data_IF_336414055861
#
_entry.id   IF_336414055861
#
_cell.length_a   1.000
_cell.length_b   1.000
_cell.length_c   1.000
_cell.angle_alpha   90.00
_cell.angle_beta   90.00
_cell.angle_gamma   90.00
#
_symmetry.space_group_name_H-M   'P 1'
#
loop_
_entity.id
_entity.type
_entity.pdbx_description
1 polymer ?
#
# COMPACT_ATOMS: atom_id res chain seq x y z
N UNK A 1 7.41 9.15 -20.30
CA UNK A 1 5.45 9.02 -20.61
C UNK A 1 5.40 10.54 -20.87
N UNK A 2 4.42 10.88 -21.05
CA UNK A 2 3.76 12.68 -21.40
C UNK A 2 2.17 12.05 -20.38
N UNK A 3 1.91 12.47 -19.20
CA UNK A 3 1.12 12.74 -18.93
C UNK A 3 0.65 14.01 -18.40
N UNK A 4 -1.42 14.18 -19.31
CA UNK A 4 -1.65 15.47 -19.67
C UNK A 4 -2.59 15.14 -18.38
N UNK A 5 -2.58 15.84 -17.27
CA UNK A 5 -3.39 16.28 -16.57
C UNK A 5 -3.47 17.87 -16.93
N UNK A 6 -4.54 18.16 -17.27
CA UNK A 6 -5.37 20.18 -17.48
C UNK A 6 -3.76 21.07 -17.31
N UNK A 7 -3.51 20.73 -18.91
CA UNK A 7 -2.39 21.59 -19.24
C UNK A 7 -1.24 21.60 -18.52
N UNK A 8 -1.23 20.67 -17.72
CA UNK A 8 0.68 20.35 -17.10
C UNK A 8 1.26 19.01 -17.77
N UNK A 9 2.01 19.28 -18.86
CA UNK A 9 3.60 18.36 -19.58
C UNK A 9 3.74 17.90 -18.05
N UNK A 10 4.16 17.02 -16.93
CA UNK A 10 4.50 16.05 -16.42
C UNK A 10 5.82 15.41 -16.95
N UNK A 11 7.00 16.01 -17.28
CA UNK A 11 8.02 15.04 -17.76
C UNK A 11 8.65 14.64 -16.27
N UNK A 12 8.81 14.22 -15.04
CA UNK A 12 9.60 14.03 -14.22
C UNK A 12 9.09 13.25 -13.71
N UNK A 13 9.75 11.68 -13.79
CA UNK A 13 9.49 10.45 -12.80
C UNK A 13 8.85 10.57 -11.24
N UNK A 14 9.62 11.52 -10.84
CA UNK A 14 9.87 11.95 -9.33
C UNK A 14 8.12 12.44 -8.93
N UNK A 15 7.83 13.53 -10.02
CA UNK A 15 6.74 14.37 -9.66
C UNK A 15 5.44 13.81 -10.07
N UNK A 16 5.53 12.42 -10.97
CA UNK A 16 4.41 11.43 -11.37
C UNK A 16 4.29 10.81 -10.17
N UNK A 17 5.51 10.50 -9.37
CA UNK A 17 5.25 9.47 -8.51
C UNK A 17 4.60 10.23 -7.13
N UNK A 18 4.81 11.38 -6.74
CA UNK A 18 4.15 12.31 -5.75
C UNK A 18 2.63 12.42 -6.34
N UNK A 19 2.59 12.82 -7.53
CA UNK A 19 1.12 12.99 -7.69
C UNK A 19 0.30 11.64 -7.77
N UNK A 20 0.63 10.18 -8.16
CA UNK A 20 -0.04 9.38 -7.53
C UNK A 20 0.30 8.68 -6.57
N UNK A 21 0.86 9.30 -5.73
CA UNK A 21 0.68 8.29 -4.64
C UNK A 21 -0.18 10.09 -3.95
N UNK A 22 -0.50 11.22 -4.24
CA UNK A 22 -1.43 12.13 -2.97
C UNK A 22 -2.76 11.56 -4.07
N UNK A 23 -3.06 10.09 -5.02
CA UNK A 23 -3.77 9.95 -5.45
C UNK A 23 -4.53 8.93 -4.51
N UNK A 24 -3.48 8.06 -4.57
CA UNK A 24 -3.28 6.50 -3.72
C UNK A 24 -3.73 7.14 -1.87
N UNK A 25 -3.01 8.26 -1.52
CA UNK A 25 -3.14 9.03 -0.58
C UNK A 25 -4.68 8.71 -0.09
N UNK A 26 -5.46 10.37 -1.18
CA UNK A 26 -6.99 10.28 -1.03
C UNK A 26 -7.80 9.00 -1.00
N UNK A 27 -7.32 7.82 -1.94
CA UNK A 27 -8.66 6.76 -1.94
C UNK A 27 -8.38 6.37 -0.22
N UNK A 28 -7.05 6.18 0.25
CA UNK A 28 -6.63 5.01 1.59
C UNK A 28 -8.04 6.47 2.75
N UNK A 29 -7.69 7.64 2.74
CA UNK A 29 -8.99 8.27 3.59
C UNK A 29 -9.81 8.01 3.33
N UNK A 30 -10.28 7.31 2.19
CA UNK A 30 -11.71 6.89 2.24
C UNK A 30 -12.28 6.05 3.18
N UNK A 31 -11.45 4.79 3.53
CA UNK A 31 -11.73 4.10 4.67
C UNK A 31 -11.33 4.59 5.67
N UNK A 32 -11.54 5.97 6.29
CA UNK A 32 -11.75 6.53 7.40
C UNK A 32 -12.56 5.76 8.35
N UNK A 33 -12.82 5.75 9.36
CA UNK A 33 -13.94 5.31 10.53
C UNK A 33 -14.30 3.91 10.18
N UNK A 34 -13.98 3.15 9.42
CA UNK A 34 -14.83 1.88 8.49
C UNK A 34 -13.51 0.70 8.93
N UNK A 35 -12.18 0.80 9.28
CA UNK A 35 -11.27 -0.19 9.03
C UNK A 35 -10.12 -0.74 10.51
N UNK A 36 -10.94 0.19 11.52
CA UNK A 36 -10.10 0.09 12.28
C UNK A 36 -10.15 -1.64 12.83
N UNK A 37 -9.13 -1.93 13.72
CA UNK A 37 -7.45 -1.66 13.81
C UNK A 37 -6.86 -1.53 12.81
N UNK A 38 -7.11 -1.84 11.34
CA UNK A 38 -6.18 -1.64 10.14
C UNK A 38 -6.13 -0.90 10.12
N UNK A 39 -4.81 -0.36 8.92
CA UNK A 39 -4.21 0.91 8.83
C UNK A 39 -5.29 1.23 7.47
N UNK A 40 -5.48 2.74 7.59
CA UNK A 40 -5.95 3.44 5.95
C UNK A 40 -5.23 2.88 4.93
N UNK A 41 -5.01 2.12 3.97
CA UNK A 41 -4.57 1.79 2.79
C UNK A 41 -5.32 2.10 1.22
N UNK A 42 -5.21 2.64 0.70
CA UNK A 42 -4.81 2.70 -0.96
C UNK A 42 -3.91 2.65 -1.99
N UNK A 43 -4.57 2.19 -3.19
CA UNK A 43 -3.46 1.67 -3.57
C UNK A 43 -3.83 2.36 -4.98
N UNK A 44 -3.24 2.77 -6.60
CA UNK A 44 -3.33 2.34 -7.88
C UNK A 44 -2.25 1.55 -8.80
N UNK A 45 -2.95 1.87 -9.67
CA UNK A 45 -1.95 0.68 -10.77
C UNK A 45 -1.79 1.63 -11.98
N UNK A 46 -0.65 1.68 -12.77
CA UNK A 46 -0.38 3.03 -13.77
C UNK A 46 0.25 2.19 -15.06
N UNK A 47 -0.23 2.38 -16.00
CA UNK A 47 0.20 1.68 -16.94
C UNK A 47 0.11 3.06 -18.19
N UNK A 48 1.35 3.64 -18.28
CA UNK A 48 1.58 4.02 -19.53
C UNK A 48 1.45 5.83 -18.75
N UNK A 49 1.01 6.46 -18.03
CA UNK A 49 0.91 7.49 -17.26
C UNK A 49 -0.88 7.40 -17.00
N UNK A 50 -1.18 6.42 -17.38
CA UNK A 50 -2.82 6.20 -17.39
C UNK A 50 -3.49 4.84 -15.62
N UNK A 51 -3.93 5.43 -15.12
CA UNK A 51 -5.14 4.91 -13.98
C UNK A 51 -5.67 4.16 -14.67
N UNK A 52 -5.32 2.49 -14.62
CA UNK A 52 -5.69 1.48 -14.57
C UNK A 52 -6.60 0.68 -14.02
N UNK A 53 -6.12 0.67 -12.55
CA UNK A 53 -6.91 -0.31 -11.63
C UNK A 53 -6.53 0.58 -10.16
N UNK A 54 -7.63 1.00 -9.52
CA UNK A 54 -7.75 1.64 -7.97
C UNK A 54 -8.36 0.45 -6.62
N UNK A 55 -7.97 1.30 -5.49
CA UNK A 55 -8.80 0.05 -4.76
C UNK A 55 -8.21 1.15 -3.47
N UNK A 56 -9.45 1.02 -2.21
CA UNK A 56 -8.46 1.26 -0.69
C UNK A 56 -9.31 0.24 0.31
N UNK A 57 -8.56 -0.03 1.39
CA UNK A 57 -9.36 -0.86 2.30
C UNK A 57 -10.47 -0.56 3.06
N UNK A 58 -11.48 -1.16 3.02
CA UNK A 58 -13.02 -0.86 3.46
C UNK A 58 -13.16 -1.06 4.77
N UNK A 59 -13.28 -2.44 4.94
CA UNK A 59 -13.53 -3.13 6.32
C UNK A 59 -12.58 -4.24 6.84
N UNK A 60 -12.71 -4.54 7.74
CA UNK A 60 -11.88 -6.10 8.30
C UNK A 60 -12.31 -7.28 7.34
N UNK A 61 -11.29 -8.06 7.21
CA UNK A 61 -12.08 -9.41 6.72
C UNK A 61 -11.75 -9.39 4.85
N UNK A 62 -11.81 -8.21 4.37
CA UNK A 62 -12.02 -8.02 2.94
C UNK A 62 -10.89 -7.88 2.34
N UNK A 63 -10.26 -8.08 0.80
CA UNK A 63 -9.51 -7.60 -0.01
C UNK A 63 -8.88 -6.44 0.24
N UNK A 64 -7.36 -6.58 0.40
CA UNK A 64 -6.29 -4.96 1.07
C UNK A 64 -6.55 -4.31 -0.61
N UNK A 65 -6.15 -2.84 -0.32
CA UNK A 65 -6.30 -2.04 -1.96
C UNK A 65 -5.65 -2.63 -3.11
N UNK A 66 -4.08 -3.00 -2.50
CA UNK A 66 -3.45 -3.25 -3.63
C UNK A 66 -4.60 -4.40 -4.77
N UNK A 67 -4.73 -5.62 -4.05
CA UNK A 67 -5.98 -7.13 -4.62
C UNK A 67 -7.01 -5.96 -5.00
N UNK A 68 -7.76 -5.08 -4.47
CA UNK A 68 -8.99 -4.37 -5.57
C UNK A 68 -8.66 -3.90 -6.63
N UNK A 69 -7.05 -3.05 -6.50
CA UNK A 69 -6.28 -2.48 -7.91
C UNK A 69 -5.99 -3.19 -8.45
N UNK A 70 -5.89 -4.05 -8.40
CA UNK A 70 -4.97 -5.34 -9.23
C UNK A 70 -6.36 -6.26 -10.51
N UNK A 71 -7.22 -6.38 -9.12
CA UNK A 71 -8.45 -6.71 -10.01
C UNK A 71 -8.93 -5.91 -11.35
N UNK A 72 -9.35 -4.64 -10.73
CA UNK A 72 -9.91 -3.92 -11.95
C UNK A 72 -8.76 -3.41 -13.00
N UNK A 73 -7.80 -3.65 -12.88
CA UNK A 73 -6.66 -3.57 -13.47
C UNK A 73 -7.00 -4.58 -14.78
N UNK A 74 -7.18 -5.62 -14.41
CA UNK A 74 -6.63 -7.33 -15.12
C UNK A 74 -5.43 -7.03 -15.75
N UNK A 75 -5.78 -7.73 -16.96
CA UNK A 75 -3.74 -7.56 -17.62
C UNK A 75 -3.42 -6.55 -18.14
N UNK A 76 -3.94 -5.36 -17.94
CA UNK A 76 -2.99 -4.01 -18.03
C UNK A 76 -1.89 -4.26 -16.62
N UNK A 77 -1.80 -4.85 -15.59
CA UNK A 77 -1.32 -4.62 -14.70
C UNK A 77 -0.24 -5.12 -15.18
N UNK A 78 0.06 -6.03 -16.34
CA UNK A 78 1.10 -6.33 -16.38
C UNK A 78 2.41 -4.99 -16.99
N UNK A 79 3.38 -5.04 -16.44
CA UNK A 79 4.66 -3.76 -16.51
C UNK A 79 4.34 -2.62 -16.05
N UNK A 80 2.84 -2.80 -15.44
CA UNK A 80 2.74 -1.45 -14.64
C UNK A 80 3.00 -0.97 -13.49
N UNK A 81 3.17 0.48 -12.83
CA UNK A 81 3.58 0.90 -11.62
C UNK A 81 2.49 0.85 -10.99
N UNK A 82 2.77 0.09 -9.57
CA UNK A 82 1.64 0.51 -8.46
C UNK A 82 2.47 1.33 -7.35
N UNK A 83 0.90 2.32 -7.05
CA UNK A 83 1.41 2.71 -6.19
C UNK A 83 0.56 3.22 -4.41
N UNK A 84 1.18 3.32 -3.18
CA UNK A 84 0.69 2.60 -2.32
C UNK A 84 0.82 3.65 -1.01
N UNK A 85 -0.18 4.17 -0.12
CA UNK A 85 0.63 4.93 0.82
C UNK A 85 1.33 3.99 2.02
N UNK A 86 1.36 2.73 1.90
CA UNK A 86 2.18 1.84 2.95
C UNK A 86 2.49 0.70 2.24
N UNK A 87 3.66 0.51 2.71
CA UNK A 87 4.24 -1.47 2.68
C UNK A 87 3.11 -2.39 2.21
N UNK A 88 3.51 -3.03 0.91
CA UNK A 88 2.61 -3.85 0.80
C UNK A 88 2.83 -5.56 1.89
N UNK A 89 1.95 -6.02 2.48
CA UNK A 89 1.92 -7.22 3.44
C UNK A 89 2.39 -7.97 2.77
N UNK A 90 3.54 -8.66 3.35
CA UNK A 90 4.30 -10.24 2.92
C UNK A 90 3.72 -11.10 3.87
N UNK A 91 2.84 -11.88 4.68
CA UNK A 91 2.67 -12.40 5.58
C UNK A 91 1.63 -13.22 5.60
N UNK A 92 1.07 -14.14 6.26
CA UNK A 92 0.14 -15.06 6.27
C UNK A 92 0.21 -15.46 7.78
N UNK A 93 -1.53 -16.01 8.28
CA UNK A 93 -1.84 -16.41 9.26
C UNK A 93 -1.41 -15.45 10.29
N UNK A 94 -1.45 -15.20 11.81
CA UNK A 94 -1.76 -14.39 12.67
C UNK A 94 -3.39 -13.52 12.56
N UNK A 95 -3.96 -14.47 12.52
CA UNK A 95 -5.98 -13.52 12.08
C UNK A 95 -6.26 -13.22 10.99
N UNK A 96 -4.94 -13.16 9.99
CA UNK A 96 -4.82 -12.62 8.47
C UNK A 96 -5.64 -13.36 7.84
N UNK A 97 -6.50 -12.77 6.72
CA UNK A 97 -7.69 -13.45 6.16
C UNK A 97 -7.77 -13.90 4.76
N UNK A 98 -6.71 -12.75 4.36
CA UNK A 98 -6.11 -12.78 2.78
C UNK A 98 -4.77 -13.01 2.73
N UNK A 99 -4.49 -13.44 1.04
CA UNK A 99 -3.29 -14.16 0.69
C UNK A 99 -2.61 -12.56 0.69
N UNK A 100 -0.77 -12.84 1.21
CA UNK A 100 -0.05 -11.53 1.00
C UNK A 100 -0.32 -10.71 -0.07
N UNK A 101 0.07 -9.29 0.35
CA UNK A 101 -0.08 -8.61 -1.30
C UNK A 101 0.95 -8.53 -2.22
N UNK A 102 2.40 -8.97 -1.57
CA UNK A 102 3.54 -9.12 -2.34
C UNK A 102 3.19 -10.37 -3.10
N UNK A 103 2.29 -11.28 -2.96
CA UNK A 103 2.42 -12.32 -4.04
C UNK A 103 1.42 -11.71 -4.83
N UNK A 104 0.51 -11.44 -5.34
CA UNK A 104 -0.85 -10.80 -6.02
C UNK A 104 0.24 -9.77 -7.05
N UNK A 105 0.95 -9.19 -6.46
CA UNK A 105 1.84 -8.29 -7.09
C UNK A 105 2.86 -8.85 -8.02
N UNK A 106 3.25 -9.57 -7.34
CA UNK A 106 4.51 -10.80 -8.41
C UNK A 106 3.60 -11.48 -9.50
N UNK A 107 2.39 -12.71 -9.13
CA UNK A 107 1.40 -12.94 -10.05
C UNK A 107 1.09 -11.85 -10.84
N UNK A 108 0.58 -11.03 -10.75
CA UNK A 108 0.15 -9.80 -11.92
C UNK A 108 1.35 -9.16 -12.61
N UNK A 109 2.28 -9.79 -12.53
CA UNK A 109 3.85 -9.23 -13.03
C UNK A 109 3.52 -7.33 -13.06
N UNK A 110 3.87 -7.22 -12.33
CA UNK A 110 4.28 -5.48 -12.12
C UNK A 110 5.48 -5.31 -11.96
N UNK A 111 6.04 -4.38 -13.18
CA UNK A 111 7.50 -3.76 -12.65
C UNK A 111 7.88 -3.03 -11.88
N UNK A 112 6.87 -2.42 -10.93
CA UNK A 112 7.21 -1.22 -9.65
C UNK A 112 6.38 -1.05 -9.07
N UNK A 113 6.83 -0.95 -7.73
CA UNK A 113 6.26 -0.60 -6.81
C UNK A 113 6.45 0.74 -5.74
N UNK A 114 6.11 1.18 -6.07
CA UNK A 114 6.52 3.28 -5.60
C UNK A 114 5.51 3.18 -4.19
N UNK A 115 6.17 3.07 -2.69
CA UNK A 115 4.85 3.14 -1.45
C UNK A 115 5.79 4.73 -0.76
N UNK A 116 4.77 4.56 -0.01
CA UNK A 116 5.22 6.25 0.76
C UNK A 116 5.81 6.10 1.75
N UNK A 117 5.54 4.95 2.88
CA UNK A 117 6.69 4.60 3.68
C UNK A 117 6.56 3.15 4.27
N UNK A 118 7.29 2.68 5.02
CA UNK A 118 7.32 0.93 5.53
C UNK A 118 6.35 1.06 6.24
N UNK A 119 6.12 -0.15 6.32
CA UNK A 119 4.86 -0.86 7.63
C UNK A 119 5.47 -0.72 8.93
N UNK A 120 5.40 -0.10 9.57
CA UNK A 120 5.98 -0.72 11.03
C UNK A 120 5.70 -1.91 12.23
N UNK A 121 5.01 -2.61 11.42
CA UNK A 121 4.58 -4.15 11.39
C UNK A 121 5.80 -5.02 11.60
N UNK A 122 6.33 -5.55 12.42
CA UNK A 122 7.16 -6.39 12.58
C UNK A 122 7.16 -7.44 11.39
N UNK A 123 5.81 -7.73 11.58
CA UNK A 123 5.75 -9.04 10.37
C UNK A 123 6.11 -8.77 8.87
N UNK A 124 5.95 -7.14 8.69
CA UNK A 124 6.15 -6.83 7.53
C UNK A 124 7.63 -5.82 7.34
N UNK A 125 7.77 -4.91 7.94
CA UNK A 125 8.74 -3.83 8.27
C UNK A 125 9.65 -4.06 7.24
N UNK A 126 9.77 -3.94 5.95
CA UNK A 126 10.79 -3.78 4.70
C UNK A 126 10.60 -5.37 4.15
N UNK A 127 10.53 -6.56 4.73
CA UNK A 127 10.19 -7.48 4.30
C UNK A 127 9.41 -7.55 3.03
N UNK A 128 8.66 -7.46 2.78
CA UNK A 128 7.55 -6.92 1.46
C UNK A 128 8.18 -5.90 0.49
N UNK A 129 8.95 -5.13 1.02
CA UNK A 129 10.16 -4.36 0.11
C UNK A 129 11.31 -5.39 -0.34
N UNK A 130 11.64 -6.45 0.57
CA UNK A 130 13.06 -7.49 -0.10
C UNK A 130 12.41 -8.31 -0.79
N UNK A 131 11.25 -9.27 -0.52
CA UNK A 131 10.46 -10.35 -1.41
C UNK A 131 10.09 -9.46 -2.94
N UNK A 132 9.73 -8.08 -2.91
CA UNK A 132 9.46 -8.01 -4.34
C UNK A 132 10.00 -7.17 -5.12
N UNK A 133 11.51 -7.03 -4.42
CA UNK A 133 12.90 -6.60 -5.39
C UNK A 133 13.93 -8.21 -5.97
N UNK A 134 13.41 -9.31 -5.15
CA UNK A 134 13.95 -10.49 -4.75
C UNK A 134 13.57 -11.26 -6.37
N UNK A 135 12.30 -10.88 -6.12
CA UNK A 135 10.80 -11.23 -7.51
C UNK A 135 11.51 -10.35 -8.69
N UNK A 136 12.56 -9.53 -8.66
CA UNK A 136 12.70 -8.55 -9.89
C UNK A 136 12.00 -7.49 -10.01
N UNK A 137 11.13 -7.08 -9.02
CA UNK A 137 9.78 -5.66 -9.02
C UNK A 137 11.11 -4.40 -8.17
N UNK A 138 11.04 -3.80 -9.13
CA UNK A 138 11.82 -2.00 -8.85
C UNK A 138 11.10 -1.71 -7.56
N UNK A 139 11.29 -1.66 -6.15
CA UNK A 139 10.87 -0.90 -5.05
C UNK A 139 11.31 0.80 -4.78
N UNK A 140 10.34 1.59 -4.95
CA UNK A 140 11.00 2.87 -4.33
C UNK A 140 9.89 2.93 -2.42
N UNK A 141 10.42 3.46 -1.99
CA UNK A 141 9.96 3.47 -0.73
C UNK A 141 10.51 5.13 -0.15
N UNK A 142 9.45 6.14 0.12
CA UNK A 142 9.98 6.89 1.00
C UNK A 142 9.15 8.45 0.83
N UNK A 143 9.01 8.66 -0.39
CA UNK A 143 7.61 9.95 -1.46
C UNK A 143 6.47 10.08 -0.60
N UNK A 144 6.44 11.01 0.31
CA UNK A 144 4.82 11.21 0.85
C UNK A 144 4.75 10.25 2.46
N UNK A 145 6.31 10.58 2.98
CA UNK A 145 6.12 9.50 4.27
C UNK A 145 5.51 10.12 5.10
N UNK A 146 5.72 11.59 5.45
CA UNK A 146 4.86 12.39 6.53
C UNK A 146 3.44 12.11 6.13
N UNK A 147 2.83 12.39 4.87
CA UNK A 147 1.33 12.15 4.58
C UNK A 147 0.75 10.82 5.23
N UNK A 148 1.52 9.75 4.87
CA UNK A 148 1.42 8.57 5.17
C UNK A 148 1.04 8.33 6.22
N UNK A 149 2.40 8.84 7.50
CA UNK A 149 1.98 8.43 9.14
C UNK A 149 1.16 9.71 9.50
N UNK A 150 1.19 11.02 9.49
CA UNK A 150 -0.14 11.38 9.59
C UNK A 150 -1.85 11.08 9.22
N UNK A 151 -1.85 10.25 8.16
CA UNK A 151 -2.86 9.62 7.99
C UNK A 151 -3.11 8.26 8.81
N UNK A 152 -1.99 7.59 8.47
CA UNK A 152 -1.96 6.57 9.66
C UNK A 152 -1.93 6.47 10.91
N UNK A 153 -1.78 7.50 12.05
CA UNK A 153 -1.51 8.11 13.24
C UNK A 153 -1.59 7.27 14.15
N UNK A 154 -3.00 7.03 14.35
CA UNK A 154 -3.38 5.54 14.95
C UNK A 154 -3.32 4.29 14.72
N UNK A 155 -2.93 3.57 13.97
CA UNK A 155 -2.56 2.56 13.82
C UNK A 155 -1.09 2.57 13.99
N UNK A 156 -0.06 3.23 13.70
CA UNK A 156 1.39 3.40 13.52
C UNK A 156 1.60 3.41 15.27
N UNK A 157 0.60 4.38 16.22
CA UNK A 157 0.51 4.55 17.52
C UNK A 157 0.08 2.72 18.15
N UNK A 158 -0.54 1.96 17.95
CA UNK A 158 -1.15 1.06 17.67
C UNK A 158 0.01 -0.45 17.99
N UNK A 159 0.30 -0.40 17.00
CA UNK A 159 1.35 -1.42 16.71
C UNK A 159 2.80 -1.07 16.81
N UNK A 160 3.15 -0.02 17.48
CA UNK A 160 4.85 0.66 18.27
C UNK A 160 4.17 0.20 19.93
N UNK A 161 2.95 0.60 20.30
CA UNK A 161 2.50 0.23 21.84
C UNK A 161 2.90 -1.08 21.92
N UNK A 162 2.42 -2.02 21.32
CA UNK A 162 2.09 -3.39 21.05
C UNK A 162 3.19 -3.68 21.58
N UNK A 163 4.26 -3.34 20.55
CA UNK A 163 5.80 -3.67 20.40
C UNK A 163 6.63 -3.52 21.39
N UNK A 164 6.12 -2.59 22.18
CA UNK A 164 6.89 -2.28 23.26
C UNK A 164 6.98 -2.80 24.96
N UNK A 165 5.68 -3.56 24.61
CA UNK A 165 5.19 -4.01 25.84
C UNK A 165 4.75 -5.67 25.64
N UNK A 166 5.25 -6.40 25.68
CA UNK A 166 4.90 -7.39 25.74
C UNK A 166 3.83 -8.51 26.19
N UNK A 167 3.46 -7.79 27.67
CA UNK A 167 2.50 -7.83 28.83
C UNK A 167 1.18 -7.14 28.56
N UNK A 168 1.47 -6.34 27.32
CA UNK A 168 0.09 -5.49 27.05
C UNK A 168 -0.78 -5.72 26.25
N UNK A 169 -0.02 -7.50 24.97
CA UNK A 169 -0.51 -8.30 24.36
C UNK A 169 -1.89 -9.00 24.87
N UNK A 170 -1.79 -9.60 26.08
CA UNK A 170 -2.77 -10.37 26.50
C UNK A 170 -3.54 -9.82 26.91
N UNK A 171 -4.18 -8.53 27.01
CA UNK A 171 -5.54 -7.42 27.37
C UNK A 171 -6.03 -7.77 26.43
N UNK A 172 -5.64 -7.45 25.25
CA UNK A 172 -6.19 -6.71 23.83
C UNK A 172 -6.94 -7.62 23.20
N UNK A 173 -6.65 -9.31 23.54
CA UNK A 173 -7.26 -10.50 22.75
C UNK A 173 -8.86 -10.67 23.91
N UNK A 174 -8.95 -10.21 25.27
CA UNK A 174 -10.59 -10.35 25.69
C UNK A 174 -11.48 -9.30 25.70
N UNK A 175 -11.41 -7.98 24.51
CA UNK A 175 -12.31 -7.15 24.41
C UNK A 175 -12.88 -7.14 22.98
#
# INVERSE_FOLDING_TARGET
VKVVTRNVVVNDERELDLYFLDVALALAARGEGHVKPNPLVGAVIVKDGIIVGQGFHRYEGVKHAEVLALEQAGNLAIGATVYTNLEPCCHQGGGKRTPPCTDALIEAQVKRVVSCTADPNPRVNGRGVAILREAGIAVTVGPRTSAARILNAEYLRLVITANASPSLSLIQLLF
#
